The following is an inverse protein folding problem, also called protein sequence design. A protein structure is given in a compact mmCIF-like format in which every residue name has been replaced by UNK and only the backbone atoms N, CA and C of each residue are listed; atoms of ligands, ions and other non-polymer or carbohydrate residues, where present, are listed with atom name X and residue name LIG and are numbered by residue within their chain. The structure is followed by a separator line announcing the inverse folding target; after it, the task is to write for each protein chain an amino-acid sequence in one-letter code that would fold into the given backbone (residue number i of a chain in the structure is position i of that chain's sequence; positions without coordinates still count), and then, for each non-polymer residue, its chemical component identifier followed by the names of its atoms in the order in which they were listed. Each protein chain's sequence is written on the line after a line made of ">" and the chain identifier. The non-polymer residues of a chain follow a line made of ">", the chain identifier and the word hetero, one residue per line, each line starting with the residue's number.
data_IF_845004768163
#
_entry.id   IF_845004768163
#
_cell.length_a   1.000
_cell.length_b   1.000
_cell.length_c   1.000
_cell.angle_alpha   90.00
_cell.angle_beta   90.00
_cell.angle_gamma   90.00
#
_symmetry.space_group_name_H-M   'P 1'
#
loop_
_entity.id
_entity.type
_entity.pdbx_description
1 polymer ?
#
# COMPACT_ATOMS: atom_id res chain seq x y z
N UNK A 1 -2.66 8.41 -21.57
CA UNK A 1 -3.35 7.31 -22.31
C UNK A 1 -3.71 6.70 -23.22
N UNK A 2 -3.96 7.69 -24.50
CA UNK A 2 -4.41 7.06 -25.92
C UNK A 2 -3.32 6.00 -26.58
N UNK A 3 -1.76 6.64 -26.20
CA UNK A 3 -0.99 6.58 -27.19
C UNK A 3 -0.53 4.69 -26.72
N UNK A 4 -1.18 4.85 -24.91
CA UNK A 4 -1.18 3.29 -24.28
C UNK A 4 -1.43 2.82 -24.67
N UNK A 5 -2.94 2.76 -25.35
CA UNK A 5 -3.89 2.07 -25.77
C UNK A 5 -3.38 1.53 -26.63
N UNK A 6 -3.33 2.75 -27.88
CA UNK A 6 -2.63 2.21 -29.19
C UNK A 6 -1.46 1.03 -29.15
N UNK A 7 -0.50 1.43 -28.18
CA UNK A 7 0.82 0.18 -27.84
C UNK A 7 0.14 -1.00 -27.32
N UNK A 8 -0.75 -0.90 -26.76
CA UNK A 8 -1.43 -2.17 -26.57
C UNK A 8 -2.45 -2.84 -27.87
N UNK A 9 -2.89 -2.19 -28.64
CA UNK A 9 -3.55 -2.61 -29.89
C UNK A 9 -2.56 -3.31 -30.65
N UNK A 10 -1.04 -2.78 -30.34
CA UNK A 10 0.30 -3.23 -31.40
C UNK A 10 0.78 -4.81 -31.01
N UNK A 11 1.05 -4.55 -29.53
CA UNK A 11 2.16 -5.29 -29.12
C UNK A 11 0.90 -6.03 -27.75
N UNK A 12 1.47 -7.22 -27.30
CA UNK A 12 1.29 -7.65 -26.05
C UNK A 12 2.36 -7.95 -25.07
N UNK A 13 2.70 -6.70 -24.59
CA UNK A 13 3.91 -6.90 -23.63
C UNK A 13 3.74 -7.75 -22.38
N UNK A 14 5.17 -8.61 -21.97
CA UNK A 14 5.15 -9.26 -20.71
C UNK A 14 5.17 -8.05 -19.47
N UNK A 15 5.72 -7.30 -19.80
CA UNK A 15 6.24 -6.29 -18.53
C UNK A 15 5.67 -5.05 -18.96
N UNK A 16 4.54 -4.07 -18.35
CA UNK A 16 4.42 -2.94 -18.36
C UNK A 16 4.80 -1.57 -17.31
N UNK A 17 5.68 -0.90 -17.86
CA UNK A 17 6.15 -0.11 -16.77
C UNK A 17 4.65 1.17 -16.73
N UNK A 18 4.56 1.65 -15.34
CA UNK A 18 3.84 2.84 -15.06
C UNK A 18 4.21 3.89 -14.26
N UNK A 19 3.86 5.01 -14.59
CA UNK A 19 4.67 6.03 -13.90
C UNK A 19 3.23 6.37 -13.38
N UNK A 20 3.68 6.65 -11.72
CA UNK A 20 2.68 7.59 -11.16
C UNK A 20 3.16 8.77 -10.41
N UNK A 21 2.96 9.57 -11.59
CA UNK A 21 3.05 11.02 -11.40
C UNK A 21 1.46 11.61 -10.53
N UNK A 22 1.81 12.18 -9.51
CA UNK A 22 0.25 12.21 -8.38
C UNK A 22 -0.71 12.71 -9.49
N UNK A 23 -1.81 12.05 -9.15
CA UNK A 23 -3.02 12.25 -9.93
C UNK A 23 -4.32 10.93 -9.71
N UNK A 24 -4.83 10.63 -8.58
CA UNK A 24 -5.16 9.12 -8.72
C UNK A 24 -6.28 9.01 -9.58
N UNK A 25 -6.90 9.81 -10.45
CA UNK A 25 -7.67 9.38 -11.88
C UNK A 25 -7.10 8.59 -12.40
N UNK A 26 -5.50 9.64 -12.85
CA UNK A 26 -5.26 8.32 -13.53
C UNK A 26 -4.08 7.52 -13.45
N UNK A 27 -4.25 6.60 -12.47
CA UNK A 27 -3.73 5.56 -11.97
C UNK A 27 -5.15 4.52 -12.24
N UNK A 28 -6.37 4.98 -11.55
CA UNK A 28 -7.59 4.21 -11.55
C UNK A 28 -7.77 3.86 -12.96
N UNK A 29 -8.04 4.90 -13.81
CA UNK A 29 -8.38 4.33 -15.37
C UNK A 29 -7.42 3.91 -16.39
N UNK A 30 -6.25 4.10 -15.61
CA UNK A 30 -5.67 3.06 -16.67
C UNK A 30 -5.42 1.61 -16.06
N UNK A 31 -5.89 1.40 -14.63
CA UNK A 31 -6.13 0.34 -14.69
C UNK A 31 -7.32 -0.51 -14.86
N UNK A 32 -8.38 0.42 -14.89
CA UNK A 32 -9.76 0.38 -15.59
C UNK A 32 -9.27 -0.21 -17.22
N UNK A 33 -8.76 0.64 -17.51
CA UNK A 33 -8.21 0.50 -19.02
C UNK A 33 -7.73 -0.71 -19.68
N UNK A 34 -6.86 -1.65 -18.47
CA UNK A 34 -6.06 -2.56 -18.23
C UNK A 34 -6.59 -4.07 -17.99
N UNK A 35 -7.92 -3.54 -17.47
CA UNK A 35 -8.92 -4.32 -16.87
C UNK A 35 -9.85 -5.01 -18.51
N UNK A 36 -10.20 -4.05 -18.83
CA UNK A 36 -11.33 -4.11 -20.08
C UNK A 36 -10.49 -4.76 -21.48
N UNK A 37 -9.45 -4.49 -21.00
CA UNK A 37 -8.45 -5.58 -22.36
C UNK A 37 -8.03 -6.71 -21.64
N UNK A 38 -8.34 -7.29 -20.57
CA UNK A 38 -7.85 -8.37 -20.17
C UNK A 38 -6.42 -8.61 -20.27
N UNK A 39 -5.78 -7.28 -20.04
CA UNK A 39 -4.16 -7.36 -20.13
C UNK A 39 -3.75 -8.29 -18.43
N UNK A 40 -2.97 -9.30 -18.80
CA UNK A 40 -2.36 -10.44 -18.38
C UNK A 40 -1.12 -9.89 -17.82
N UNK A 41 -0.35 -9.10 -18.57
CA UNK A 41 0.87 -8.57 -18.49
C UNK A 41 1.90 -7.92 -17.17
N UNK A 42 2.65 -8.56 -16.60
CA UNK A 42 3.26 -8.54 -15.49
C UNK A 42 3.56 -6.46 -15.10
N UNK A 43 2.95 -5.92 -14.60
CA UNK A 43 2.67 -4.84 -14.31
C UNK A 43 3.89 -3.79 -12.63
N UNK A 44 4.83 -3.27 -13.24
CA UNK A 44 5.36 -3.09 -12.52
C UNK A 44 5.32 -1.11 -11.92
N UNK A 45 5.07 -0.94 -10.66
CA UNK A 45 4.84 0.43 -10.72
C UNK A 45 6.11 1.39 -10.37
N UNK A 46 6.33 2.43 -11.12
CA UNK A 46 7.26 3.78 -10.94
C UNK A 46 6.89 4.66 -10.12
N UNK A 47 7.38 5.19 -9.05
CA UNK A 47 6.94 6.27 -7.80
C UNK A 47 7.84 6.97 -7.32
N UNK A 48 7.90 8.44 -7.26
CA UNK A 48 8.40 8.90 -6.02
C UNK A 48 8.11 8.89 -4.79
N UNK A 49 6.29 8.60 -4.73
CA UNK A 49 6.33 9.35 -3.47
C UNK A 49 5.76 8.34 -2.38
N UNK A 50 5.89 8.00 -1.18
CA UNK A 50 6.02 7.94 0.00
C UNK A 50 5.16 5.82 -0.40
N UNK A 51 5.20 5.35 0.63
CA UNK A 51 4.62 4.09 0.34
C UNK A 51 3.08 4.03 1.17
N UNK A 52 2.13 5.09 1.48
CA UNK A 52 0.87 4.84 1.59
C UNK A 52 0.22 5.17 0.43
N UNK A 53 0.98 6.04 -0.40
CA UNK A 53 0.19 6.15 -2.12
C UNK A 53 0.36 5.18 -2.80
N UNK A 54 1.50 4.50 -2.64
CA UNK A 54 1.98 2.97 -3.50
C UNK A 54 0.74 1.80 -3.21
N UNK A 55 0.51 1.57 -1.74
CA UNK A 55 -0.14 0.78 -1.07
C UNK A 55 -1.73 0.93 -1.81
N UNK A 56 -2.21 2.20 -1.70
CA UNK A 56 -3.31 2.33 -2.52
C UNK A 56 -3.63 1.65 -3.59
N UNK A 57 -2.66 2.78 -4.73
CA UNK A 57 -2.12 1.85 -6.17
C UNK A 57 -2.11 0.74 -6.06
N UNK A 58 -1.52 0.06 -5.57
CA UNK A 58 -1.33 -1.36 -5.34
C UNK A 58 -2.56 -2.33 -5.20
N UNK A 59 -3.71 -1.99 -4.56
CA UNK A 59 -5.03 -2.18 -3.49
C UNK A 59 -5.60 -2.11 -4.71
N UNK A 60 -5.75 -0.74 -5.74
CA UNK A 60 -6.62 -0.47 -6.41
C UNK A 60 -6.23 -1.61 -7.96
N UNK A 61 -5.48 -1.99 -8.25
CA UNK A 61 -4.37 -2.41 -9.03
C UNK A 61 -4.98 -4.10 -9.07
N UNK A 62 -4.92 -4.41 -7.95
CA UNK A 62 -5.25 -6.21 -7.64
C UNK A 62 -6.85 -6.24 -7.54
N UNK A 63 -7.67 -4.99 -6.95
CA UNK A 63 -8.78 -4.86 -7.15
C UNK A 63 -9.64 -4.91 -8.77
N UNK A 64 -9.16 -4.67 -9.65
CA UNK A 64 -9.21 -4.61 -11.28
C UNK A 64 -8.58 -5.81 -11.71
N UNK A 65 -7.70 -6.67 -11.21
CA UNK A 65 -7.20 -8.55 -11.66
C UNK A 65 -5.73 -7.73 -12.60
N UNK A 66 -5.73 -6.78 -11.88
CA UNK A 66 -3.75 -6.23 -12.88
C UNK A 66 -3.04 -7.05 -12.19
N UNK A 67 -1.99 -7.76 -12.38
CA UNK A 67 -0.86 -8.68 -12.02
C UNK A 67 0.20 -7.20 -11.39
N UNK A 68 0.18 -6.61 -9.98
CA UNK A 68 1.55 -5.79 -9.93
C UNK A 68 2.62 -6.37 -9.93
N UNK A 69 3.88 -6.55 -10.18
CA UNK A 69 4.77 -7.16 -10.31
C UNK A 69 5.50 -6.39 -9.55
N UNK A 70 5.67 -5.12 -8.98
CA UNK A 70 6.21 -4.39 -7.88
C UNK A 70 6.43 -3.32 -8.28
N UNK A 71 7.45 -2.90 -7.15
CA UNK A 71 7.29 -1.35 -7.59
C UNK A 71 8.70 -1.03 -7.50
N UNK A 72 9.24 0.13 -8.09
CA UNK A 72 10.61 0.99 -8.81
C UNK A 72 10.43 2.18 -7.84
N UNK A 73 11.17 2.36 -6.97
CA UNK A 73 10.87 3.93 -6.22
C UNK A 73 12.30 4.76 -6.50
N UNK A 74 11.49 6.09 -7.45
CA UNK A 74 12.43 7.28 -7.80
C UNK A 74 13.22 7.82 -6.68
N UNK A 75 14.73 8.31 -6.90
CA UNK A 75 15.39 7.30 -8.31
C UNK A 75 15.75 6.04 -8.07
N UNK A 76 16.00 5.23 -9.15
CA UNK A 76 16.24 3.93 -9.23
C UNK A 76 17.88 3.60 -9.69
N UNK A 77 18.52 2.44 -9.18
CA UNK A 77 19.68 2.58 -10.49
C UNK A 77 19.33 1.00 -11.48
N UNK A 78 19.79 1.56 -12.34
CA UNK A 78 19.93 0.19 -13.09
C UNK A 78 19.97 -1.44 -12.78
N UNK A 79 20.47 -1.97 -11.57
CA UNK A 79 20.09 -3.14 -10.81
C UNK A 79 18.80 -3.24 -10.59
N UNK A 80 17.88 -2.37 -9.53
CA UNK A 80 16.65 -2.30 -9.14
C UNK A 80 15.69 -2.81 -9.93
N UNK A 81 16.12 -2.23 -11.37
CA UNK A 81 15.33 -2.48 -12.18
C UNK A 81 15.73 -4.31 -13.18
N UNK A 82 16.52 -4.12 -12.95
CA UNK A 82 17.21 -5.62 -13.97
C UNK A 82 16.66 -6.99 -13.02
N UNK A 83 16.54 -6.83 -11.47
CA UNK A 83 15.75 -7.67 -10.83
C UNK A 83 14.54 -7.53 -10.75
N UNK A 84 13.73 -6.52 -10.82
CA UNK A 84 12.25 -6.54 -11.21
C UNK A 84 11.71 -7.79 -12.05
N UNK A 85 13.01 -7.11 -13.35
CA UNK A 85 12.33 -7.78 -14.27
C UNK A 85 12.86 -9.34 -14.43
N UNK A 86 13.72 -9.66 -13.82
CA UNK A 86 14.29 -11.03 -13.46
C UNK A 86 13.95 -11.49 -12.73
N UNK A 87 13.24 -11.30 -11.74
CA UNK A 87 12.49 -11.87 -10.89
C UNK A 87 11.34 -12.46 -11.66
N UNK A 88 10.85 -13.95 -11.26
CA UNK A 88 9.84 -14.71 -11.59
C UNK A 88 9.05 -14.17 -11.16
N UNK A 89 7.61 -14.26 -11.78
CA UNK A 89 6.42 -14.02 -11.27
C UNK A 89 6.36 -14.66 -9.97
N UNK A 90 6.11 -14.53 -9.03
CA UNK A 90 5.87 -15.29 -8.21
C UNK A 90 4.64 -16.18 -8.65
N UNK A 91 4.07 -17.04 -8.26
CA UNK A 91 2.71 -17.85 -8.28
C UNK A 91 1.99 -17.33 -7.53
N UNK A 92 0.85 -16.80 -6.62
CA UNK A 92 0.58 -15.89 -5.73
C UNK A 92 0.22 -17.00 -4.27
N UNK A 93 1.58 -16.81 -4.00
CA UNK A 93 1.51 -17.08 -2.54
C UNK A 93 3.48 -16.73 -2.19
N UNK A 94 3.62 -16.10 -0.98
CA UNK A 94 4.34 -16.41 -0.10
C UNK A 94 6.06 -17.09 -1.24
N UNK A 95 7.34 -16.36 -0.82
CA UNK A 95 7.36 -15.25 -0.09
C UNK A 95 9.13 -15.14 -0.21
N UNK A 96 9.72 -14.23 0.35
CA UNK A 96 10.25 -13.18 1.48
C UNK A 96 11.47 -12.55 1.23
N UNK A 97 10.89 -10.93 1.52
CA UNK A 97 12.15 -10.12 1.89
C UNK A 97 11.64 -8.70 2.21
N UNK A 98 11.44 -8.95 4.20
CA UNK A 98 11.17 -8.16 4.96
C UNK A 98 11.09 -6.92 4.58
N UNK A 99 9.56 -6.80 4.04
CA UNK A 99 8.65 -5.78 4.94
C UNK A 99 7.13 -6.55 5.54
N UNK A 100 7.53 -7.49 6.30
CA UNK A 100 6.65 -8.86 6.59
C UNK A 100 5.82 -8.51 7.48
N UNK A 101 5.01 -7.35 7.58
CA UNK A 101 3.63 -7.38 8.30
C UNK A 101 2.52 -8.16 8.77
N UNK A 102 3.45 -9.55 8.82
CA UNK A 102 2.61 -10.65 9.89
C UNK A 102 2.49 -10.25 11.19
N UNK A 103 1.67 -9.15 11.61
CA UNK A 103 1.52 -8.31 12.76
C UNK A 103 1.61 -9.19 13.92
N UNK A 104 2.60 -8.98 14.44
CA UNK A 104 2.18 -10.17 15.88
C UNK A 104 1.78 -9.92 16.96
N UNK A 105 0.61 -11.14 17.11
CA UNK A 105 -0.24 -10.90 18.39
C UNK A 105 -0.08 -11.60 19.67
N UNK A 106 0.93 -11.46 19.44
CA UNK A 106 2.08 -11.99 21.00
C UNK A 106 2.41 -10.64 21.29
N UNK A 107 2.94 -9.44 20.98
CA UNK A 107 3.24 -8.08 21.13
C UNK A 107 2.27 -7.53 21.30
N UNK A 108 0.81 -7.52 21.15
CA UNK A 108 -0.08 -6.96 21.94
C UNK A 108 -0.52 -7.47 22.85
N UNK A 109 -0.76 -8.62 23.22
CA UNK A 109 -0.55 -9.50 24.58
C UNK A 109 0.83 -9.28 25.38
N UNK A 110 1.97 -8.58 24.91
CA UNK A 110 3.25 -8.44 25.94
C UNK A 110 3.08 -7.07 26.02
N UNK A 111 2.68 -6.02 24.98
CA UNK A 111 2.36 -4.74 25.65
C UNK A 111 1.40 -4.05 26.33
N UNK A 112 0.57 -4.96 26.31
CA UNK A 112 -0.75 -5.34 27.61
C UNK A 112 -0.47 -5.04 28.84
N UNK A 113 0.49 -6.58 28.52
CA UNK A 113 1.31 -6.94 30.05
C UNK A 113 2.44 -5.99 30.53
N UNK A 114 2.75 -5.27 29.87
CA UNK A 114 3.79 -4.02 30.05
C UNK A 114 3.39 -2.76 30.10
N UNK A 115 2.32 -2.58 29.62
CA UNK A 115 1.61 -1.09 29.64
C UNK A 115 2.39 -0.41 28.70
N UNK A 116 2.99 -0.95 27.51
CA UNK A 116 3.53 -0.30 26.30
C UNK A 116 2.29 0.33 25.56
N UNK A 117 1.00 0.04 26.01
CA UNK A 117 -0.02 1.02 24.80
C UNK A 117 -0.30 2.12 25.23
N UNK A 118 -0.03 3.05 23.78
CA UNK A 118 -0.54 4.35 24.34
C UNK A 118 -1.36 4.55 23.40
N UNK A 119 -2.62 6.09 22.94
CA UNK A 119 -3.58 6.12 21.97
C UNK A 119 -2.44 7.79 22.04
N UNK A 120 -2.42 8.10 20.30
CA UNK A 120 -2.29 9.62 19.89
C UNK A 120 -3.54 9.97 19.68
N UNK A 121 -3.26 11.18 19.29
CA UNK A 121 -5.02 11.82 18.76
C UNK A 121 -4.28 12.78 17.42
N UNK A 122 -5.48 12.27 16.45
CA UNK A 122 -5.23 13.13 15.08
C UNK A 122 -6.32 14.29 15.51
N UNK A 123 -6.13 15.15 15.23
CA UNK A 123 -7.60 16.27 15.18
C UNK A 123 -8.12 16.06 14.42
N UNK A 124 -10.00 16.32 14.07
CA UNK A 124 -10.82 16.14 12.76
C UNK A 124 -11.02 18.20 12.68
N UNK A 125 -11.03 18.47 11.60
CA UNK A 125 -11.45 19.98 11.59
C UNK A 125 -12.36 19.95 10.39
N UNK A 126 -13.42 21.17 11.03
CA UNK A 126 -14.27 21.60 9.94
C UNK A 126 -13.55 22.57 9.07
N UNK A 127 -14.35 22.14 7.19
CA UNK A 127 -13.83 22.86 6.47
C UNK A 127 -14.50 24.05 6.56
N UNK A 128 -15.04 24.77 7.01
CA UNK A 128 -16.05 25.89 6.83
C UNK A 128 -15.31 26.61 8.06
N UNK A 129 -15.26 26.39 9.29
CA UNK A 129 -15.15 26.94 10.40
C UNK A 129 -13.60 26.73 10.76
N UNK A 130 -13.00 26.00 10.61
CA UNK A 130 -11.72 25.49 10.88
C UNK A 130 -11.77 25.17 12.44
N UNK A 131 -12.30 24.96 13.54
CA UNK A 131 -12.54 24.55 14.44
C UNK A 131 -11.99 22.79 14.23
N UNK A 132 -11.58 22.57 15.93
CA UNK A 132 -11.31 21.37 15.90
C UNK A 132 -13.06 20.56 16.36
N UNK A 133 -13.03 19.92 15.46
CA UNK A 133 -14.66 19.16 16.10
C UNK A 133 -14.70 17.91 16.58
N UNK A 134 -13.69 17.46 16.80
CA UNK A 134 -13.41 16.34 17.14
C UNK A 134 -11.96 15.63 16.91
N UNK A 135 -11.67 14.15 17.30
CA UNK A 135 -10.61 13.23 17.34
C UNK A 135 -10.33 12.37 16.68
N UNK A 136 -9.45 11.72 16.04
CA UNK A 136 -9.35 10.17 15.79
C UNK A 136 -8.36 9.13 16.85
N UNK A 137 -8.84 8.18 17.86
CA UNK A 137 -7.70 8.07 18.64
C UNK A 137 -6.83 6.59 18.09
N UNK A 138 -5.94 7.06 18.02
CA UNK A 138 -4.82 6.40 17.20
C UNK A 138 -3.98 5.69 18.27
N UNK A 139 -3.90 4.19 18.23
CA UNK A 139 -3.13 3.21 19.31
C UNK A 139 -1.90 3.07 18.74
N UNK A 140 -0.71 2.79 19.84
CA UNK A 140 0.54 2.77 19.66
C UNK A 140 0.92 1.60 20.43
N UNK A 141 2.03 1.03 20.13
CA UNK A 141 2.84 0.67 21.22
C UNK A 141 4.20 0.68 21.18
N UNK A 142 4.25 1.44 22.68
CA UNK A 142 5.85 1.74 22.72
C UNK A 142 7.11 1.09 23.50
N UNK A 143 7.53 0.09 22.20
CA UNK A 143 8.24 -0.62 22.87
C UNK A 143 9.57 -0.75 23.46
N UNK A 144 10.18 -1.34 24.21
CA UNK A 144 11.19 -0.52 25.25
C UNK A 144 12.36 -0.65 23.91
N UNK A 145 12.98 -1.30 23.64
CA UNK A 145 13.63 -1.82 22.21
C UNK A 145 13.48 -1.33 20.74
N UNK A 146 12.11 -1.46 20.30
CA UNK A 146 12.09 -1.46 19.28
C UNK A 146 11.11 0.11 18.86
N UNK A 147 10.82 1.31 19.98
CA UNK A 147 10.31 2.24 20.22
C UNK A 147 8.62 2.48 19.79
N UNK A 148 8.86 3.69 18.96
CA UNK A 148 7.09 3.66 18.96
C UNK A 148 6.52 2.69 17.57
N UNK A 149 5.80 1.57 17.93
CA UNK A 149 4.97 0.63 16.75
C UNK A 149 3.59 1.47 16.01
N UNK A 150 3.39 1.14 15.21
CA UNK A 150 1.58 1.25 15.03
C UNK A 150 0.99 -0.05 14.29
N UNK A 151 -0.10 0.25 14.44
CA UNK A 151 -1.23 -0.80 14.81
C UNK A 151 -1.16 -1.99 13.47
N UNK A 152 -0.40 -1.76 12.51
CA UNK A 152 0.07 -2.46 11.26
C UNK A 152 1.14 -3.63 11.67
N UNK A 153 1.80 -3.78 12.94
CA UNK A 153 2.74 -4.36 13.52
C UNK A 153 2.42 -5.11 14.32
N UNK A 154 1.16 -5.10 15.06
CA UNK A 154 0.76 -6.07 16.14
C UNK A 154 -1.22 -5.94 16.39
N UNK A 155 -1.84 -5.88 14.76
CA UNK A 155 -3.22 -5.98 14.48
C UNK A 155 -3.11 -6.87 12.82
N UNK A 156 -2.17 -7.83 12.66
CA UNK A 156 -2.09 -8.26 11.06
C UNK A 156 -3.81 -8.52 10.37
N UNK A 157 -4.68 -8.77 11.14
CA UNK A 157 -5.98 -9.18 10.67
C UNK A 157 -7.39 -8.23 10.77
N UNK A 158 -7.12 -7.09 11.73
CA UNK A 158 -7.89 -6.13 12.24
C UNK A 158 -8.39 -5.37 10.45
N UNK A 159 -9.20 -5.52 9.59
CA UNK A 159 -9.66 -5.07 8.74
C UNK A 159 -10.78 -3.45 9.28
N UNK A 160 -10.70 -2.79 8.46
CA UNK A 160 -11.15 -1.60 8.72
C UNK A 160 -11.95 -0.89 9.78
N UNK A 161 -13.00 -2.01 9.76
CA UNK A 161 -13.92 -1.82 10.85
C UNK A 161 -13.73 -2.14 12.50
N UNK A 162 -12.78 -3.28 12.82
CA UNK A 162 -12.24 -3.47 13.68
C UNK A 162 -11.68 -2.54 14.49
N UNK A 163 -10.85 -1.79 12.94
CA UNK A 163 -10.13 -0.58 13.12
C UNK A 163 -11.00 0.46 14.16
N UNK A 164 -11.70 0.54 12.94
CA UNK A 164 -12.84 1.71 13.73
C UNK A 164 -13.67 1.38 14.73
N UNK A 165 -14.12 0.14 15.27
CA UNK A 165 -14.85 0.05 16.37
C UNK A 165 -13.96 0.15 17.57
N UNK A 166 -12.45 0.19 17.44
CA UNK A 166 -11.76 0.70 18.90
C UNK A 166 -11.91 2.30 18.95
N UNK A 167 -12.21 3.17 17.77
CA UNK A 167 -12.27 4.36 17.85
C UNK A 167 -13.93 4.92 18.41
N UNK A 168 -14.78 3.90 18.90
CA UNK A 168 -15.97 4.06 18.97
C UNK A 168 -16.43 3.93 20.48
N UNK A 169 -14.91 4.03 21.68
CA UNK A 169 -14.94 3.91 23.07
C UNK A 169 -14.82 4.84 23.63
#
# INVERSE_FOLDING_TARGET
>A
KAELASALDQAYPDFLLLDLSLGDSDAVEIFQMLSQRSFIGRTILMSGHGAPVLEHARRIGQRSGIMIGGILRKPFRQQDLRDLLSSKPAPARSDETEATSSGEPALLQEALRGQWLEFWYQPKIDLETLDVVGAESLARIRHPERGVLAPAVFLPEAGTDALHALTLQ
#
